data_IF_321558204053
#
_entry.id   IF_321558204053
#
_cell.length_a   1.000
_cell.length_b   1.000
_cell.length_c   1.000
_cell.angle_alpha   90.00
_cell.angle_beta   90.00
_cell.angle_gamma   90.00
#
_symmetry.space_group_name_H-M   'P 1'
#
loop_
_entity.id
_entity.type
_entity.pdbx_description
1 polymer ?
#
# COMPACT_ATOMS: atom_id res chain seq x y z
N UNK A 1 -4.23 -6.09 -45.26
CA UNK A 1 -3.90 -7.42 -44.47
C UNK A 1 -4.05 -7.08 -42.76
N UNK A 2 -4.75 -8.31 -42.21
CA UNK A 2 -5.05 -8.30 -40.76
C UNK A 2 -3.65 -8.56 -40.48
N UNK A 3 -3.93 -7.25 -39.35
CA UNK A 3 -2.60 -7.01 -38.02
C UNK A 3 -2.81 -7.96 -37.18
N UNK A 4 -2.32 -9.39 -37.03
CA UNK A 4 -2.40 -10.19 -36.53
C UNK A 4 -1.56 -9.81 -35.00
N UNK A 5 -2.35 -9.63 -33.98
CA UNK A 5 -1.82 -9.38 -32.63
C UNK A 5 -0.45 -10.03 -32.54
N UNK A 6 0.17 -8.99 -31.63
CA UNK A 6 1.14 -9.64 -30.65
C UNK A 6 0.36 -8.81 -28.66
N UNK A 7 -0.36 -9.71 -28.22
CA UNK A 7 -0.83 -9.17 -27.36
C UNK A 7 0.35 -8.26 -26.89
N UNK A 8 0.23 -7.46 -26.14
CA UNK A 8 1.24 -6.36 -25.25
C UNK A 8 1.90 -7.26 -24.14
N UNK A 9 2.97 -7.59 -24.06
CA UNK A 9 3.38 -8.44 -22.99
C UNK A 9 3.27 -7.48 -21.52
N UNK A 10 2.25 -7.89 -20.57
CA UNK A 10 2.23 -7.11 -19.65
C UNK A 10 3.50 -6.28 -18.75
N UNK A 11 4.56 -7.04 -19.40
CA UNK A 11 5.65 -6.98 -18.36
C UNK A 11 7.12 -6.47 -19.04
N UNK A 12 7.21 -5.28 -19.42
CA UNK A 12 8.30 -4.73 -20.55
C UNK A 12 9.55 -3.97 -19.69
N UNK A 13 9.10 -3.87 -18.88
CA UNK A 13 10.58 -3.31 -17.78
C UNK A 13 10.49 -3.65 -15.97
N UNK A 14 11.50 -4.20 -15.47
CA UNK A 14 12.13 -4.45 -14.38
C UNK A 14 11.02 -4.01 -13.22
N UNK A 15 10.48 -2.51 -12.93
CA UNK A 15 9.39 -2.14 -12.55
C UNK A 15 8.27 -2.62 -12.48
N UNK A 16 7.64 -2.85 -14.10
CA UNK A 16 6.35 -3.86 -14.20
C UNK A 16 6.15 -5.31 -13.66
N UNK A 17 7.53 -5.97 -13.67
CA UNK A 17 7.81 -7.23 -12.85
C UNK A 17 7.35 -6.99 -11.32
N UNK A 18 7.49 -5.90 -10.79
CA UNK A 18 7.35 -5.64 -9.09
C UNK A 18 5.59 -5.48 -8.92
N UNK A 19 5.22 -4.38 -9.87
CA UNK A 19 3.77 -3.69 -9.82
C UNK A 19 3.51 -5.03 -10.21
N UNK A 20 3.51 -5.80 -11.34
CA UNK A 20 2.75 -7.63 -11.16
C UNK A 20 2.54 -8.15 -10.11
N UNK A 21 4.11 -8.62 -9.05
CA UNK A 21 3.92 -9.10 -7.77
C UNK A 21 3.04 -8.44 -7.00
N UNK A 22 3.24 -7.11 -6.49
CA UNK A 22 2.49 -6.52 -5.91
C UNK A 22 1.03 -6.45 -5.82
N UNK A 23 0.19 -6.31 -7.07
CA UNK A 23 -1.17 -6.53 -7.60
C UNK A 23 -1.62 -8.06 -7.17
N UNK A 24 -0.72 -9.23 -7.71
CA UNK A 24 -0.65 -10.43 -7.26
C UNK A 24 -0.95 -10.39 -5.51
N UNK A 25 0.21 -10.39 -5.03
CA UNK A 25 -0.23 -10.19 -3.58
C UNK A 25 -1.12 -9.00 -2.79
N UNK A 26 -1.61 -8.56 -3.04
CA UNK A 26 -2.45 -7.48 -2.66
C UNK A 26 -4.05 -8.11 -2.78
N UNK A 27 -4.86 -9.28 -4.09
CA UNK A 27 -5.26 -9.94 -3.86
C UNK A 27 -5.68 -10.96 -3.37
N UNK A 28 -4.19 -12.13 -3.13
CA UNK A 28 -3.82 -12.85 -2.68
C UNK A 28 -4.42 -12.32 -0.81
N UNK A 29 -4.16 -11.16 -0.37
CA UNK A 29 -4.25 -10.56 1.06
C UNK A 29 -6.28 -10.61 0.97
N UNK A 30 -6.71 -10.12 0.03
CA UNK A 30 -7.82 -9.68 -0.11
C UNK A 30 -8.89 -11.22 0.29
N UNK A 31 -8.38 -12.39 -0.90
CA UNK A 31 -8.63 -13.59 -0.75
C UNK A 31 -8.05 -14.29 0.36
N UNK A 32 -7.19 -14.02 1.14
CA UNK A 32 -6.92 -14.60 2.71
C UNK A 32 -7.96 -14.05 3.76
N UNK A 33 -8.20 -12.65 3.82
CA UNK A 33 -9.12 -12.19 4.99
C UNK A 33 -10.46 -12.68 4.26
N UNK A 34 -11.06 -12.61 3.51
CA UNK A 34 -11.91 -13.38 3.35
C UNK A 34 -12.03 -14.62 3.66
N UNK A 35 -11.57 -15.68 3.52
CA UNK A 35 -11.47 -16.98 3.87
C UNK A 35 -11.25 -17.07 5.08
N UNK A 36 -10.72 -16.07 5.82
CA UNK A 36 -10.27 -16.32 7.17
C UNK A 36 -11.90 -16.06 7.97
N UNK A 37 -12.13 -14.76 7.54
CA UNK A 37 -13.83 -14.91 7.77
C UNK A 37 -14.98 -16.09 7.75
N UNK A 38 -14.80 -16.43 6.68
CA UNK A 38 -15.50 -17.25 6.62
C UNK A 38 -15.41 -18.47 7.69
N UNK A 39 -13.92 -19.01 8.03
CA UNK A 39 -13.23 -19.84 8.97
C UNK A 39 -14.09 -19.51 9.97
N UNK A 40 -13.84 -18.29 10.97
CA UNK A 40 -14.59 -18.04 11.95
C UNK A 40 -15.58 -17.99 12.24
N UNK A 41 -16.71 -17.60 10.83
CA UNK A 41 -18.00 -17.91 11.10
C UNK A 41 -18.22 -19.58 10.82
N UNK A 42 -17.87 -20.18 10.20
CA UNK A 42 -18.05 -21.41 10.38
C UNK A 42 -17.58 -22.21 11.64
N UNK A 43 -16.53 -21.93 12.12
CA UNK A 43 -16.04 -22.36 13.69
C UNK A 43 -17.09 -21.59 14.69
N UNK A 44 -17.81 -20.67 14.47
CA UNK A 44 -18.98 -20.31 15.20
C UNK A 44 -20.03 -20.76 15.63
N UNK A 45 -20.69 -21.30 14.03
CA UNK A 45 -21.61 -21.91 13.52
C UNK A 45 -21.35 -23.51 14.13
N UNK A 46 -20.25 -23.94 14.07
CA UNK A 46 -19.96 -25.51 14.63
C UNK A 46 -20.14 -25.57 16.06
N UNK A 47 -19.87 -24.19 16.79
CA UNK A 47 -19.97 -23.83 18.55
C UNK A 47 -21.24 -23.97 18.52
N UNK A 48 -22.25 -22.55 18.23
CA UNK A 48 -23.58 -23.30 18.98
C UNK A 48 -24.42 -24.19 18.40
N UNK A 49 -23.87 -25.04 16.83
CA UNK A 49 -24.84 -26.39 16.63
C UNK A 49 -24.44 -27.36 17.47
N UNK A 50 -23.18 -27.38 17.92
CA UNK A 50 -22.72 -28.42 18.87
C UNK A 50 -23.20 -28.59 20.10
N UNK A 51 -23.80 -27.88 20.95
CA UNK A 51 -24.51 -27.91 21.88
C UNK A 51 -25.16 -28.87 21.82
N UNK A 52 -24.60 -29.83 22.68
CA UNK A 52 -25.08 -31.30 23.15
C UNK A 52 -24.45 -32.37 22.47
N UNK A 53 -23.19 -32.17 21.95
CA UNK A 53 -22.40 -32.91 21.49
C UNK A 53 -21.22 -32.63 21.35
N UNK A 54 -20.50 -33.33 22.82
CA UNK A 54 -18.89 -32.95 23.13
C UNK A 54 -17.98 -33.12 22.21
N UNK A 55 -17.72 -33.99 21.50
CA UNK A 55 -16.65 -33.70 20.12
C UNK A 55 -16.91 -33.13 19.13
N UNK A 56 -18.09 -32.51 18.89
CA UNK A 56 -18.58 -31.48 18.22
C UNK A 56 -17.99 -30.21 18.78
N UNK A 57 -18.13 -30.28 19.95
CA UNK A 57 -17.67 -28.76 20.75
C UNK A 57 -16.37 -28.99 21.05
N UNK A 58 -15.41 -30.21 21.28
CA UNK A 58 -13.57 -29.89 21.44
C UNK A 58 -13.15 -29.53 19.79
N UNK A 59 -14.45 -29.94 18.72
CA UNK A 59 -13.45 -29.97 17.15
C UNK A 59 -13.41 -28.36 17.01
N UNK A 60 -15.21 -27.87 17.43
CA UNK A 60 -15.07 -26.30 17.34
C UNK A 60 -13.98 -25.48 18.25
N UNK A 61 -13.53 -25.76 19.34
CA UNK A 61 -12.48 -25.36 20.25
C UNK A 61 -11.28 -24.91 19.30
N UNK A 62 -10.88 -26.84 18.91
CA UNK A 62 -9.58 -26.93 18.24
C UNK A 62 -9.54 -25.78 17.00
N UNK A 63 -10.57 -25.63 16.04
CA UNK A 63 -10.63 -24.84 15.18
C UNK A 63 -10.50 -23.44 15.77
N UNK A 64 -11.60 -23.01 16.52
CA UNK A 64 -10.70 -21.57 16.76
C UNK A 64 -9.40 -21.16 17.47
N UNK A 65 -8.93 -22.22 17.80
CA UNK A 65 -7.25 -22.20 18.63
C UNK A 65 -6.61 -22.22 17.07
N UNK A 66 -6.88 -23.08 16.64
CA UNK A 66 -5.91 -22.85 14.98
C UNK A 66 -6.19 -21.71 14.27
N UNK A 67 -7.47 -21.28 13.97
CA UNK A 67 -7.36 -19.98 13.69
C UNK A 67 -7.23 -18.43 14.24
N UNK A 68 -6.76 -18.71 15.71
CA UNK A 68 -6.19 -17.73 16.50
C UNK A 68 -4.75 -17.61 16.43
N UNK A 69 -4.35 -18.53 15.80
CA UNK A 69 -2.85 -18.81 15.92
C UNK A 69 -2.20 -18.43 14.59
N UNK A 70 -3.38 -19.00 13.56
CA UNK A 70 -3.32 -18.54 12.21
C UNK A 70 -2.92 -16.85 12.16
N UNK A 71 -4.11 -15.91 12.35
CA UNK A 71 -4.50 -14.41 12.82
C UNK A 71 -2.96 -14.29 13.24
N UNK A 72 -2.16 -14.60 14.50
CA UNK A 72 -1.62 -14.11 15.53
C UNK A 72 0.07 -14.31 14.64
N UNK A 73 0.40 -15.43 13.70
CA UNK A 73 1.64 -15.34 13.02
C UNK A 73 1.14 -14.46 11.66
N UNK A 74 -0.01 -14.03 11.15
CA UNK A 74 -0.14 -13.35 10.11
C UNK A 74 0.14 -11.78 10.78
N UNK A 75 -0.30 -11.30 12.11
CA UNK A 75 0.26 -10.19 12.53
C UNK A 75 1.57 -10.14 12.83
N UNK A 76 2.12 -11.26 13.67
CA UNK A 76 3.66 -11.16 12.95
C UNK A 76 4.26 -10.64 12.03
N UNK A 77 4.07 -11.55 11.18
CA UNK A 77 4.24 -11.48 9.84
C UNK A 77 4.64 -9.63 9.20
N UNK A 78 3.34 -9.17 9.57
CA UNK A 78 3.26 -8.02 8.87
C UNK A 78 3.96 -7.14 9.66
N UNK A 79 3.83 -7.58 11.42
CA UNK A 79 5.02 -6.26 11.83
C UNK A 79 6.39 -6.36 11.49
N UNK A 80 6.55 -7.53 11.29
CA UNK A 80 8.25 -7.76 11.23
C UNK A 80 8.45 -6.87 9.62
N UNK A 81 7.83 -7.52 8.58
CA UNK A 81 7.95 -6.28 7.65
C UNK A 81 7.99 -4.87 7.77
N UNK A 82 6.46 -4.33 8.60
CA UNK A 82 6.78 -3.09 8.81
C UNK A 82 8.29 -2.60 9.75
N UNK A 83 8.93 -3.17 10.43
CA UNK A 83 9.81 -3.05 11.34
C UNK A 83 11.20 -2.74 10.03
N UNK A 84 11.13 -4.08 9.21
CA UNK A 84 12.03 -4.36 8.65
C UNK A 84 12.35 -2.92 7.66
N UNK A 85 11.16 -2.62 7.11
CA UNK A 85 10.92 -1.47 6.00
C UNK A 85 11.40 -0.21 7.07
N UNK A 86 10.21 0.02 8.33
CA UNK A 86 11.15 1.64 8.93
C UNK A 86 12.84 1.40 9.16
N UNK A 87 13.51 0.49 9.29
CA UNK A 87 14.77 -0.08 9.49
C UNK A 87 15.49 0.65 8.38
N UNK A 88 15.37 -0.05 7.20
CA UNK A 88 15.94 -0.21 6.01
C UNK A 88 15.41 0.67 5.12
N UNK A 89 14.50 1.23 4.47
CA UNK A 89 13.91 2.66 4.41
C UNK A 89 13.74 3.89 5.31
N UNK A 90 14.97 4.06 6.46
CA UNK A 90 14.91 5.22 7.03
C UNK A 90 15.43 6.15 5.26
N UNK A 91 13.90 7.06 5.15
CA UNK A 91 13.69 7.62 4.13
C UNK A 91 13.99 8.85 5.07
N UNK A 92 15.18 9.41 5.19
CA UNK A 92 15.58 10.47 5.22
C UNK A 92 14.23 11.96 5.12
N UNK A 93 13.56 12.08 5.74
CA UNK A 93 12.41 12.96 5.78
C UNK A 93 12.97 14.53 4.88
N UNK A 94 14.24 14.53 4.63
CA UNK A 94 14.52 15.69 3.78
C UNK A 94 13.91 15.74 2.40
N UNK A 95 13.12 14.94 1.81
CA UNK A 95 12.82 14.95 0.61
C UNK A 95 11.14 15.27 1.06
N UNK A 96 10.49 15.73 1.04
CA UNK A 96 9.16 16.70 0.07
C UNK A 96 8.85 17.69 0.77
N UNK A 97 9.26 19.34 0.25
CA UNK A 97 8.56 20.25 0.50
C UNK A 97 7.33 20.26 -0.55
N UNK A 98 6.47 20.58 -0.76
CA UNK A 98 5.32 20.58 -1.17
C UNK A 98 5.51 21.82 -1.89
N UNK A 99 6.08 22.16 -3.63
CA UNK A 99 6.09 23.36 -4.49
C UNK A 99 6.12 24.77 -3.81
N UNK A 100 6.88 25.15 -2.87
CA UNK A 100 6.85 26.66 -2.76
C UNK A 100 8.07 27.22 -2.97
N UNK A 101 8.26 26.93 -3.38
CA UNK A 101 9.37 27.53 -4.03
C UNK A 101 9.92 27.48 -6.05
N UNK A 102 8.06 27.91 -6.57
CA UNK A 102 7.97 29.13 -7.69
C UNK A 102 8.46 30.46 -7.63
N UNK A 103 8.32 30.89 -6.46
CA UNK A 103 9.01 32.30 -6.23
C UNK A 103 10.24 32.70 -5.65
N UNK A 104 11.13 31.66 -4.97
CA UNK A 104 12.36 32.01 -4.52
C UNK A 104 13.79 32.35 -5.98
N UNK A 105 14.00 33.39 -6.33
CA UNK A 105 14.85 34.04 -7.26
C UNK A 105 16.30 33.79 -6.32
N UNK A 106 17.45 33.48 -6.91
CA UNK A 106 18.23 33.37 -5.75
C UNK A 106 18.61 34.61 -4.88
N UNK A 107 19.50 34.82 -4.10
CA UNK A 107 19.60 35.21 -2.90
C UNK A 107 19.61 36.92 -3.35
N UNK A 108 20.29 36.58 -4.92
CA UNK A 108 21.03 37.65 -5.32
C UNK A 108 20.45 38.72 -6.86
N UNK A 109 19.54 37.64 -6.99
CA UNK A 109 17.85 37.82 -7.91
C UNK A 109 17.08 39.01 -7.24
N UNK A 110 17.53 40.51 -7.61
CA UNK A 110 16.55 41.48 -6.82
C UNK A 110 15.09 41.71 -7.50
N UNK A 111 14.02 41.73 -6.88
CA UNK A 111 12.59 41.71 -7.28
C UNK A 111 12.37 42.59 -8.52
N UNK A 112 11.49 41.86 -8.95
CA UNK A 112 10.62 42.41 -9.94
C UNK A 112 10.43 43.83 -10.19
N UNK A 113 10.69 44.73 -10.77
CA UNK A 113 10.80 46.35 -11.14
C UNK A 113 12.21 47.17 -10.04
N UNK A 114 13.11 46.04 -9.63
CA UNK A 114 14.02 46.75 -9.75
C UNK A 114 15.04 47.20 -10.50
N UNK A 115 15.20 46.44 -11.67
CA UNK A 115 15.95 46.97 -13.17
C UNK A 115 15.94 48.05 -13.29
N UNK A 116 16.33 48.36 -14.46
CA UNK A 116 16.09 49.64 -15.45
C UNK A 116 15.65 49.44 -16.41
N UNK A 117 15.29 47.84 -17.39
CA UNK A 117 15.28 47.37 -18.30
C UNK A 117 13.54 46.65 -17.73
N UNK A 118 12.94 46.72 -16.52
CA UNK A 118 11.79 46.24 -16.34
C UNK A 118 10.77 47.33 -15.47
N UNK A 119 11.26 48.70 -15.51
CA UNK A 119 10.62 49.94 -15.29
C UNK A 119 10.10 50.52 -16.65
N UNK A 120 10.36 49.91 -17.72
CA UNK A 120 9.53 51.15 -19.32
C UNK A 120 8.60 50.38 -20.00
N UNK A 121 7.60 50.27 -18.63
CA UNK A 121 5.88 50.08 -19.27
C UNK A 121 5.64 51.32 -18.83
N UNK A 122 4.49 51.96 -19.91
CA UNK A 122 4.43 53.25 -20.05
C UNK A 122 3.74 53.62 -18.20
N UNK A 123 5.22 54.90 -17.98
CA UNK A 123 4.66 55.36 -17.22
C UNK A 123 3.26 56.64 -17.21
N UNK A 124 2.44 56.08 -16.49
CA UNK A 124 1.16 56.98 -16.65
C UNK A 124 1.02 58.41 -16.49
N UNK A 125 1.26 59.21 -17.52
CA UNK A 125 0.51 60.74 -16.88
C UNK A 125 -0.01 60.73 -18.74
#
# INVERSE_FOLDING_TARGET
AKELGTPESPIKTPGGLLDAIANIVKWVYIVFFVIAVMFILFAAFNYLSGAGNPEKLKKAHDMIMYTAIAIAIALLAVGAVTIIKNFLLQKDETTQQPQQQKGLAPPWQPPKGWWPEDREGPIGI
#
